data_IF_417101629912
#
_entry.id   IF_417101629912
#
_cell.length_a   1.000
_cell.length_b   1.000
_cell.length_c   1.000
_cell.angle_alpha   90.00
_cell.angle_beta   90.00
_cell.angle_gamma   90.00
#
_symmetry.space_group_name_H-M   'P 1'
#
loop_
_entity.id
_entity.type
_entity.pdbx_description
1 polymer ?
#
# COMPACT_ATOMS: atom_id res chain seq x y z
N UNK A 1 20.44 51.52 -9.27
CA UNK A 1 20.08 50.10 -9.52
C UNK A 1 19.10 50.08 -9.02
N UNK A 2 17.71 50.07 -9.55
CA UNK A 2 16.35 50.49 -8.57
C UNK A 2 15.56 49.16 -8.06
N UNK A 3 15.36 49.71 -6.97
CA UNK A 3 14.82 48.05 -5.96
C UNK A 3 12.92 48.10 -5.74
N UNK A 4 12.37 47.35 -5.57
CA UNK A 4 10.74 46.77 -5.51
C UNK A 4 10.07 46.78 -7.05
N UNK A 5 9.47 45.64 -6.84
CA UNK A 5 8.02 45.47 -6.41
C UNK A 5 7.44 43.69 -6.71
N UNK A 6 7.76 43.14 -6.37
CA UNK A 6 6.49 42.47 -5.52
C UNK A 6 4.88 41.85 -6.51
N UNK A 7 5.00 40.71 -6.75
CA UNK A 7 4.26 40.19 -7.31
C UNK A 7 2.66 40.28 -6.11
N UNK A 8 1.52 40.54 -7.13
CA UNK A 8 0.22 40.40 -6.68
C UNK A 8 -0.81 40.09 -8.03
N UNK A 9 -1.14 38.88 -8.32
CA UNK A 9 -2.12 39.02 -9.17
C UNK A 9 -3.44 38.29 -8.74
N UNK A 10 -4.02 39.13 -8.24
CA UNK A 10 -5.59 38.32 -7.52
C UNK A 10 -6.33 38.51 -8.65
N UNK A 11 -6.60 37.39 -9.24
CA UNK A 11 -7.40 37.23 -10.33
C UNK A 11 -9.12 37.03 -9.44
N UNK A 12 -10.08 37.97 -9.51
CA UNK A 12 -11.28 37.49 -9.39
C UNK A 12 -12.22 37.63 -10.28
N UNK A 13 -12.78 36.55 -10.54
CA UNK A 13 -13.98 36.59 -11.33
C UNK A 13 -15.14 36.42 -10.73
N UNK A 14 -15.68 37.39 -10.73
CA UNK A 14 -17.56 37.04 -9.88
C UNK A 14 -18.21 36.51 -11.41
N UNK A 15 -19.04 35.73 -10.75
CA UNK A 15 -20.09 35.17 -11.74
C UNK A 15 -21.39 35.28 -10.89
N UNK A 16 -22.21 36.11 -11.09
CA UNK A 16 -23.62 36.16 -10.88
C UNK A 16 -24.58 36.09 -11.71
N UNK A 17 -25.97 35.62 -11.94
CA UNK A 17 -27.10 35.61 -13.05
C UNK A 17 -27.95 34.17 -13.24
N UNK A 18 -28.80 34.14 -12.30
CA UNK A 18 -30.46 33.29 -12.31
C UNK A 18 -30.69 34.00 -13.32
N UNK A 19 -31.96 33.41 -13.67
CA UNK A 19 -32.82 32.24 -13.76
C UNK A 19 -33.94 32.21 -14.88
N UNK A 20 -34.51 30.85 -15.24
CA UNK A 20 -35.74 30.56 -15.41
C UNK A 20 -36.68 31.15 -16.42
N UNK A 21 -37.42 30.65 -16.98
CA UNK A 21 -38.90 30.37 -17.49
C UNK A 21 -39.27 28.91 -18.08
N UNK A 22 -40.69 28.74 -17.06
CA UNK A 22 -41.64 27.59 -17.41
C UNK A 22 -42.18 27.64 -18.34
N UNK A 23 -42.70 27.17 -19.46
CA UNK A 23 -43.97 27.05 -20.37
C UNK A 23 -44.26 25.52 -20.60
N UNK A 24 -45.77 25.44 -19.78
CA UNK A 24 -46.45 24.17 -19.95
C UNK A 24 -47.76 24.50 -21.10
N UNK A 25 -47.81 23.61 -22.36
CA UNK A 25 -49.13 23.96 -23.21
C UNK A 25 -49.38 22.70 -23.42
N UNK A 26 -50.87 22.35 -23.56
CA UNK A 26 -51.61 21.52 -23.51
C UNK A 26 -52.07 20.91 -25.03
N UNK A 27 -52.37 19.21 -24.98
CA UNK A 27 -53.18 18.66 -25.39
C UNK A 27 -53.48 18.01 -26.92
N UNK A 28 -54.32 16.77 -27.04
CA UNK A 28 -54.63 16.21 -27.87
C UNK A 28 -54.00 14.27 -28.02
N UNK A 29 -54.53 13.60 -27.13
CA UNK A 29 -56.48 13.11 -27.13
C UNK A 29 -55.44 11.91 -28.97
N UNK A 30 -56.16 10.28 -28.56
CA UNK A 30 -56.76 9.72 -28.98
C UNK A 30 -57.48 8.91 -28.80
N UNK A 31 -58.24 7.79 -28.45
CA UNK A 31 -59.10 7.09 -27.80
C UNK A 31 -59.37 5.90 -28.56
N UNK A 32 -59.24 4.60 -28.78
CA UNK A 32 -60.40 3.22 -28.92
C UNK A 32 -59.90 2.60 -27.81
N UNK A 33 -61.40 2.43 -27.16
CA UNK A 33 -61.82 1.67 -26.02
C UNK A 33 -62.41 0.27 -26.76
N UNK A 34 -62.01 -0.90 -26.06
CA UNK A 34 -63.50 -1.83 -26.31
C UNK A 34 -63.08 -2.73 -24.90
N UNK A 35 -63.88 -2.43 -23.99
CA UNK A 35 -64.25 -3.23 -23.11
C UNK A 35 -64.81 -5.09 -23.49
N UNK A 36 -64.55 -5.73 -22.76
CA UNK A 36 -65.70 -6.85 -21.95
C UNK A 36 -65.01 -7.91 -21.07
N UNK A 37 -65.59 -8.16 -19.44
CA UNK A 37 -64.80 -8.55 -18.61
C UNK A 37 -65.27 -10.21 -18.40
N UNK A 38 -65.47 -10.30 -17.03
CA UNK A 38 -65.75 -11.45 -16.39
C UNK A 38 -64.60 -12.36 -16.14
N UNK A 39 -64.35 -13.12 -14.75
CA UNK A 39 -65.03 -12.91 -13.26
C UNK A 39 -64.11 -13.63 -12.53
N UNK A 40 -64.43 -13.42 -11.43
CA UNK A 40 -64.31 -14.06 -9.95
C UNK A 40 -62.78 -14.39 -9.66
N UNK A 41 -62.36 -13.71 -8.32
CA UNK A 41 -62.41 -14.15 -6.86
C UNK A 41 -61.76 -15.93 -6.37
N UNK A 42 -61.13 -15.73 -5.91
CA UNK A 42 -61.34 -16.07 -4.42
C UNK A 42 -59.95 -15.59 -3.53
N UNK A 43 -60.05 -14.78 -2.09
CA UNK A 43 -59.22 -14.61 -1.54
C UNK A 43 -58.73 -15.90 0.05
N UNK A 44 -57.61 -15.79 0.18
CA UNK A 44 -57.96 -16.87 1.92
C UNK A 44 -56.31 -17.05 2.49
N UNK A 45 -56.08 -16.10 3.25
CA UNK A 45 -55.55 -16.03 4.57
C UNK A 45 -54.15 -17.46 4.95
N UNK A 46 -53.52 -16.74 5.15
CA UNK A 46 -52.34 -17.14 6.34
C UNK A 46 -51.97 -18.26 7.29
N UNK A 47 -50.79 -18.48 8.11
CA UNK A 47 -49.69 -19.53 8.43
C UNK A 47 -49.61 -20.16 9.55
N UNK A 48 -48.99 -21.06 9.27
CA UNK A 48 -48.70 -21.80 10.81
C UNK A 48 -47.14 -22.13 11.18
N UNK A 49 -46.81 -22.16 11.52
CA UNK A 49 -45.29 -22.48 12.56
C UNK A 49 -45.35 -24.61 12.97
N UNK A 50 -44.68 -25.12 12.66
CA UNK A 50 -44.39 -26.07 13.37
C UNK A 50 -43.00 -26.26 14.01
N UNK A 51 -42.17 -26.36 15.62
CA UNK A 51 -40.95 -26.72 15.75
C UNK A 51 -40.96 -28.18 15.84
N UNK A 52 -39.71 -29.06 15.62
CA UNK A 52 -39.74 -30.32 15.99
C UNK A 52 -38.19 -29.98 16.33
N UNK A 53 -38.50 -30.59 17.98
CA UNK A 53 -36.50 -30.86 18.76
C UNK A 53 -36.03 -32.29 18.52
N UNK A 54 -34.54 -32.10 18.54
CA UNK A 54 -33.62 -33.40 18.49
C UNK A 54 -33.54 -34.40 18.93
N UNK A 55 -32.63 -35.33 19.53
CA UNK A 55 -31.37 -35.46 19.43
C UNK A 55 -30.18 -36.53 19.36
N UNK A 56 -28.95 -35.86 19.36
CA UNK A 56 -27.94 -36.91 19.96
C UNK A 56 -27.05 -37.63 18.70
N UNK A 57 -25.66 -38.06 19.54
CA UNK A 57 -24.46 -38.86 19.44
C UNK A 57 -23.73 -39.57 18.18
N UNK A 58 -22.60 -38.57 17.72
CA UNK A 58 -21.56 -39.79 18.24
C UNK A 58 -19.92 -39.42 17.87
N UNK A 59 -19.33 -38.89 18.78
CA UNK A 59 -17.88 -38.57 18.42
C UNK A 59 -17.11 -39.91 17.06
N UNK A 60 -16.25 -39.21 16.71
CA UNK A 60 -14.91 -40.42 16.53
C UNK A 60 -13.69 -39.13 16.13
N UNK A 61 -13.18 -39.41 17.18
CA UNK A 61 -11.30 -39.05 16.94
C UNK A 61 -10.52 -39.64 15.97
N UNK A 62 -9.75 -39.05 14.75
CA UNK A 62 -9.02 -39.43 13.61
C UNK A 62 -8.21 -38.47 13.51
N UNK A 63 -7.07 -38.22 14.46
CA UNK A 63 -5.93 -37.62 14.24
C UNK A 63 -5.32 -38.21 12.58
N UNK A 64 -5.48 -37.48 11.77
CA UNK A 64 -4.35 -37.33 10.73
C UNK A 64 -2.99 -36.36 11.08
N UNK A 65 -2.06 -36.71 11.78
CA UNK A 65 -0.67 -35.86 11.45
C UNK A 65 -0.87 -35.89 9.93
N UNK A 66 -1.03 -34.89 9.59
CA UNK A 66 -0.41 -34.73 7.70
C UNK A 66 0.22 -33.41 7.40
N UNK A 67 1.70 -34.05 8.03
CA UNK A 67 2.75 -33.12 7.10
C UNK A 67 2.72 -31.99 6.02
N UNK A 68 1.54 -30.58 6.65
CA UNK A 68 1.42 -29.86 5.03
C UNK A 68 2.83 -29.32 5.29
N UNK A 69 3.62 -29.88 4.14
CA UNK A 69 4.35 -29.26 3.53
C UNK A 69 3.88 -28.11 2.74
N UNK A 70 4.72 -26.58 3.50
CA UNK A 70 4.47 -25.42 3.41
C UNK A 70 4.75 -25.36 1.63
N UNK A 71 3.83 -25.52 0.58
CA UNK A 71 3.94 -24.93 -0.65
C UNK A 71 4.33 -23.92 -0.74
N UNK A 72 5.68 -23.97 -1.50
CA UNK A 72 6.34 -23.12 -1.60
C UNK A 72 5.56 -21.65 -2.57
N UNK A 73 4.49 -20.83 -2.06
CA UNK A 73 3.34 -20.62 -2.24
C UNK A 73 4.36 -19.06 -2.98
N UNK A 74 4.81 -18.88 -3.97
CA UNK A 74 4.90 -17.63 -4.85
C UNK A 74 3.92 -16.66 -4.63
N UNK A 75 4.44 -15.92 -3.67
CA UNK A 75 4.40 -14.63 -3.06
C UNK A 75 3.46 -13.77 -4.55
N UNK A 76 2.20 -13.52 -3.17
CA UNK A 76 1.38 -12.63 -4.22
C UNK A 76 2.01 -11.43 -4.90
N UNK A 77 1.87 -11.11 -6.29
CA UNK A 77 2.25 -9.84 -6.95
C UNK A 77 2.05 -8.93 -6.41
N UNK A 78 2.95 -7.58 -5.90
CA UNK A 78 2.71 -6.37 -5.16
C UNK A 78 2.25 -5.72 -6.36
N UNK A 79 0.81 -4.72 -5.89
CA UNK A 79 -0.27 -3.86 -6.47
C UNK A 79 0.18 -2.38 -6.42
N UNK A 80 0.06 -2.09 -7.68
CA UNK A 80 0.28 -0.07 -7.29
C UNK A 80 -0.98 -0.14 -8.70
N UNK A 81 -1.77 0.66 -7.74
CA UNK A 81 -3.06 1.18 -8.24
C UNK A 81 -2.91 2.76 -8.53
N UNK A 82 -3.45 3.09 -9.77
CA UNK A 82 -3.11 4.56 -10.57
C UNK A 82 -4.74 4.88 -10.75
N UNK A 83 -4.72 6.26 -10.25
CA UNK A 83 -5.97 6.94 -11.34
C UNK A 83 -5.14 7.59 -12.32
N UNK A 84 -5.70 7.81 -13.67
CA UNK A 84 -5.67 8.31 -14.80
C UNK A 84 -6.32 9.68 -15.23
N UNK A 85 -5.26 10.94 -14.78
CA UNK A 85 -5.97 12.10 -14.52
C UNK A 85 -4.70 12.87 -15.92
N UNK A 86 -5.26 13.51 -16.37
CA UNK A 86 -4.63 14.34 -17.69
C UNK A 86 -3.52 14.91 -17.31
N UNK A 87 -3.58 15.72 -15.61
CA UNK A 87 -2.24 16.34 -15.47
C UNK A 87 -1.03 14.82 -14.79
N UNK A 88 -1.63 13.73 -14.47
CA UNK A 88 -0.81 13.09 -14.56
C UNK A 88 -1.20 11.30 -13.48
N UNK A 89 -0.24 10.80 -13.26
CA UNK A 89 -0.70 9.34 -12.97
C UNK A 89 -0.74 9.60 -11.59
N UNK A 90 -2.22 9.30 -10.61
CA UNK A 90 -2.23 9.58 -9.72
C UNK A 90 -1.59 8.62 -8.54
N UNK A 91 -0.97 8.35 -7.50
CA UNK A 91 -0.91 6.27 -7.07
C UNK A 91 -2.46 6.50 -5.93
N UNK A 92 -3.37 5.26 -5.77
CA UNK A 92 -3.79 5.04 -4.71
C UNK A 92 -3.35 3.98 -4.13
N UNK A 93 -3.16 3.44 -4.68
CA UNK A 93 -2.17 1.72 -3.72
C UNK A 93 -0.55 2.18 -4.57
N UNK A 94 0.32 1.20 -2.98
CA UNK A 94 0.18 1.39 -1.96
C UNK A 94 0.19 2.81 -1.48
N UNK A 95 -0.23 2.44 0.26
CA UNK A 95 -0.33 3.73 0.95
C UNK A 95 0.66 4.42 1.27
N UNK A 96 2.40 4.31 0.65
CA UNK A 96 3.57 5.00 1.24
C UNK A 96 3.39 5.73 -0.32
N UNK A 97 2.69 5.68 -1.14
CA UNK A 97 2.85 7.05 -2.67
C UNK A 97 1.88 7.50 -2.65
N UNK A 98 0.29 6.99 -1.86
CA UNK A 98 -0.56 7.37 -2.30
C UNK A 98 -1.28 8.84 -2.36
N UNK A 99 -1.39 9.30 -3.41
CA UNK A 99 -1.40 10.32 -3.73
C UNK A 99 -0.23 11.69 -4.40
N UNK A 100 0.62 10.69 -4.75
CA UNK A 100 1.50 11.18 -5.61
C UNK A 100 1.22 11.20 -6.74
N UNK A 101 1.94 12.54 -7.71
CA UNK A 101 1.71 12.66 -8.97
C UNK A 101 2.85 12.33 -9.77
N UNK A 102 2.60 10.99 -10.78
CA UNK A 102 3.73 10.34 -11.15
C UNK A 102 4.88 10.28 -10.01
N UNK A 103 4.69 9.43 -9.25
CA UNK A 103 5.11 8.89 -8.60
C UNK A 103 6.64 7.84 -8.68
N UNK A 104 8.20 8.07 -8.18
CA UNK A 104 8.76 6.86 -8.47
C UNK A 104 8.34 5.90 -8.47
N UNK A 105 8.44 4.78 -8.70
CA UNK A 105 8.71 3.51 -8.60
C UNK A 105 9.77 1.96 -8.02
N UNK A 106 10.11 2.47 -6.77
CA UNK A 106 10.93 1.66 -6.80
C UNK A 106 10.66 0.08 -6.54
N UNK A 107 10.99 -0.67 -7.15
CA UNK A 107 11.24 -2.08 -7.60
C UNK A 107 12.44 -3.14 -7.07
N UNK A 108 11.98 -4.10 -6.76
CA UNK A 108 12.96 -5.22 -6.53
C UNK A 108 13.48 -5.99 -7.80
N UNK A 109 14.71 -6.24 -8.76
CA UNK A 109 14.67 -6.87 -9.24
C UNK A 109 14.49 -8.63 -8.84
N UNK A 110 13.59 -8.96 -10.07
CA UNK A 110 13.53 -10.54 -9.77
C UNK A 110 12.40 -10.74 -9.02
N UNK A 111 11.44 -9.48 -8.50
CA UNK A 111 10.46 -9.76 -7.61
C UNK A 111 9.40 -10.12 -8.43
N UNK A 112 7.68 -9.86 -8.68
CA UNK A 112 6.59 -9.51 -9.76
C UNK A 112 5.71 -8.90 -8.85
N UNK A 113 5.44 -7.80 -9.60
CA UNK A 113 4.45 -6.69 -9.60
C UNK A 113 3.20 -6.81 -10.30
N UNK A 114 2.44 -6.15 -9.68
CA UNK A 114 1.44 -5.69 -10.87
C UNK A 114 0.93 -4.23 -10.82
N UNK A 115 0.80 -3.64 -12.18
CA UNK A 115 0.73 -2.24 -12.07
C UNK A 115 -0.33 -2.06 -13.21
N UNK A 116 -1.00 -1.03 -12.45
CA UNK A 116 -2.60 -1.12 -13.12
C UNK A 116 -3.45 0.70 -12.97
N UNK A 117 -4.31 0.59 -13.40
CA UNK A 117 -5.24 1.92 -13.15
C UNK A 117 -6.50 1.15 -13.27
N UNK A 118 -7.46 2.18 -11.86
CA UNK A 118 -8.82 1.59 -12.18
C UNK A 118 -9.98 2.87 -12.20
N UNK A 119 -9.50 3.94 -11.44
CA UNK A 119 -10.07 5.30 -11.52
C UNK A 119 -9.62 6.48 -13.05
N UNK A 120 -10.22 7.05 -13.47
CA UNK A 120 -9.55 8.06 -14.69
C UNK A 120 -10.72 9.32 -14.78
N UNK A 121 -10.21 10.06 -15.75
CA UNK A 121 -10.92 11.36 -16.06
C UNK A 121 -11.71 11.26 -17.08
N UNK A 122 -12.23 10.17 -17.53
CA UNK A 122 -12.97 10.27 -19.08
C UNK A 122 -12.43 10.43 -20.01
N UNK A 123 -10.99 10.41 -20.21
CA UNK A 123 -9.93 10.30 -20.99
C UNK A 123 -9.42 9.22 -21.39
N UNK A 124 -8.68 8.97 -22.97
CA UNK A 124 -8.06 7.55 -22.71
C UNK A 124 -7.06 7.32 -23.01
N UNK A 125 -6.83 6.36 -21.58
CA UNK A 125 -5.06 5.92 -21.30
C UNK A 125 -5.00 4.73 -21.20
N UNK A 126 -3.66 4.35 -21.16
CA UNK A 126 -2.96 3.29 -20.99
C UNK A 126 -1.61 3.45 -20.17
N UNK A 127 -1.15 2.16 -19.92
CA UNK A 127 0.26 2.04 -19.24
C UNK A 127 0.98 1.03 -20.43
N UNK A 128 2.27 2.18 -20.44
CA UNK A 128 3.40 1.28 -21.21
C UNK A 128 4.55 1.39 -19.55
N UNK A 129 5.19 0.12 -19.88
CA UNK A 129 6.36 0.26 -19.33
C UNK A 129 7.68 0.02 -20.41
N UNK A 130 8.75 1.00 -20.17
CA UNK A 130 9.57 1.50 -21.66
C UNK A 130 10.86 1.37 -20.37
N UNK A 131 12.28 1.28 -21.56
CA UNK A 131 13.47 0.99 -21.34
C UNK A 131 14.16 2.62 -21.16
N UNK A 132 15.39 2.61 -20.69
CA UNK A 132 16.08 4.05 -20.94
C UNK A 132 16.08 4.53 -22.65
N UNK A 133 16.18 3.87 -23.32
CA UNK A 133 15.58 3.88 -24.74
C UNK A 133 13.90 4.69 -25.46
N UNK A 134 13.54 5.08 -24.20
CA UNK A 134 12.00 4.81 -25.10
C UNK A 134 11.33 3.61 -25.72
N UNK A 135 12.07 2.59 -25.50
CA UNK A 135 11.41 1.56 -26.28
C UNK A 135 10.56 0.42 -25.39
N UNK A 136 9.71 0.04 -25.31
CA UNK A 136 8.38 -1.06 -24.57
C UNK A 136 9.19 -2.31 -24.35
N UNK A 137 9.27 -2.55 -22.84
CA UNK A 137 9.95 -3.39 -22.15
C UNK A 137 9.29 -4.25 -22.49
N UNK A 138 9.35 -5.60 -23.16
CA UNK A 138 8.82 -7.12 -23.41
C UNK A 138 7.42 -6.83 -24.08
N UNK A 139 6.83 -5.72 -24.29
CA UNK A 139 5.77 -5.75 -25.16
C UNK A 139 4.67 -5.01 -23.77
N UNK A 140 5.00 -5.13 -22.95
CA UNK A 140 4.40 -4.66 -21.34
C UNK A 140 3.40 -3.26 -22.10
N UNK A 141 2.44 -3.12 -22.30
CA UNK A 141 1.62 -2.24 -22.72
C UNK A 141 -0.33 -2.72 -22.40
N UNK A 142 -0.65 -1.81 -22.11
CA UNK A 142 -1.84 -2.04 -21.75
C UNK A 142 -2.92 -1.38 -23.08
N UNK A 143 -3.97 -1.58 -24.16
CA UNK A 143 -5.10 -0.88 -24.53
C UNK A 143 -5.05 0.70 -23.92
N UNK A 144 -5.26 1.57 -25.47
CA UNK A 144 -6.06 2.79 -25.04
C UNK A 144 -7.52 2.51 -24.68
N UNK A 145 -7.92 3.42 -23.17
CA UNK A 145 -9.00 2.81 -22.62
C UNK A 145 -9.70 4.05 -22.21
N UNK A 146 -11.07 4.64 -22.28
CA UNK A 146 -11.67 5.27 -21.13
C UNK A 146 -12.08 4.98 -19.53
N UNK A 147 -12.46 3.68 -19.96
CA UNK A 147 -12.98 2.10 -18.94
C UNK A 147 -11.93 1.72 -18.70
N UNK A 148 -11.42 1.69 -17.25
CA UNK A 148 -10.68 1.02 -17.08
C UNK A 148 -11.21 -0.57 -16.53
N UNK A 149 -10.68 -1.59 -16.61
CA UNK A 149 -10.79 -3.04 -15.79
C UNK A 149 -9.91 -3.75 -16.27
N UNK A 150 -10.06 -4.97 -16.01
CA UNK A 150 -8.45 -5.89 -15.47
C UNK A 150 -8.12 -5.76 -16.71
N UNK A 151 -7.65 -5.50 -18.07
CA UNK A 151 -6.94 -5.62 -19.30
C UNK A 151 -5.91 -4.09 -18.66
N UNK A 152 -6.17 -3.17 -18.02
CA UNK A 152 -5.78 -2.29 -17.72
C UNK A 152 -4.35 -2.48 -16.41
N UNK A 153 -4.12 -3.98 -15.93
CA UNK A 153 -3.66 -4.43 -15.12
C UNK A 153 -1.90 -5.08 -16.03
N UNK A 154 -0.94 -4.97 -15.94
CA UNK A 154 0.20 -5.18 -16.25
C UNK A 154 0.84 -6.37 -15.24
N UNK A 155 1.14 -7.62 -15.45
CA UNK A 155 1.89 -8.24 -14.58
C UNK A 155 3.06 -8.20 -15.03
N UNK A 156 4.18 -8.07 -14.03
CA UNK A 156 5.56 -8.20 -14.65
C UNK A 156 6.60 -8.58 -13.31
N UNK A 157 7.31 -9.44 -14.08
CA UNK A 157 8.94 -9.25 -13.02
C UNK A 157 9.66 -7.84 -13.23
N UNK A 158 10.88 -7.35 -12.07
CA UNK A 158 10.99 -6.01 -12.68
C UNK A 158 12.64 -6.62 -13.03
N UNK A 159 12.82 -5.71 -13.94
CA UNK A 159 14.38 -5.93 -14.41
C UNK A 159 14.84 -4.52 -14.49
N UNK A 160 16.37 -4.72 -14.73
CA UNK A 160 17.03 -3.42 -14.33
C UNK A 160 17.01 -2.58 -15.48
N UNK A 161 16.15 -3.13 -17.12
CA UNK A 161 15.78 -2.41 -18.31
C UNK A 161 14.83 -1.62 -17.98
N UNK A 162 14.09 -1.66 -17.17
CA UNK A 162 12.95 -0.90 -16.78
C UNK A 162 13.22 0.81 -16.30
N UNK A 163 12.68 1.67 -17.04
CA UNK A 163 13.10 2.84 -16.28
C UNK A 163 12.16 3.80 -16.05
N UNK A 164 10.94 3.91 -16.47
CA UNK A 164 9.63 4.74 -16.95
C UNK A 164 8.52 3.73 -16.93
N UNK A 165 7.47 4.17 -16.54
CA UNK A 165 5.70 3.99 -17.16
C UNK A 165 5.15 4.99 -17.61
N UNK A 166 4.42 5.35 -18.85
CA UNK A 166 4.01 6.09 -19.21
C UNK A 166 2.97 5.96 -19.99
N UNK A 167 1.86 7.24 -20.00
CA UNK A 167 0.34 7.30 -21.04
C UNK A 167 0.90 7.89 -22.49
N UNK A 168 1.25 7.31 -23.58
CA UNK A 168 0.90 7.29 -25.00
C UNK A 168 0.41 8.44 -25.37
N UNK A 169 -0.79 8.48 -25.21
CA UNK A 169 -1.54 9.78 -25.63
C UNK A 169 -1.10 10.90 -24.53
N UNK A 170 -0.66 11.05 -23.76
CA UNK A 170 -0.59 12.15 -22.93
C UNK A 170 1.34 12.10 -21.96
N UNK A 171 1.93 11.29 -22.53
CA UNK A 171 3.21 11.13 -22.19
C UNK A 171 3.58 12.78 -22.00
N UNK A 172 3.63 13.65 -22.03
CA UNK A 172 3.95 15.14 -21.37
C UNK A 172 3.91 15.04 -20.25
N UNK A 173 2.41 14.46 -19.49
CA UNK A 173 1.89 14.62 -18.05
C UNK A 173 1.62 13.57 -17.54
N UNK A 174 1.56 12.43 -18.47
CA UNK A 174 1.00 11.18 -17.70
C UNK A 174 2.76 9.99 -17.95
N UNK A 175 3.75 10.45 -17.39
CA UNK A 175 4.90 9.73 -17.18
C UNK A 175 5.96 9.31 -15.83
N UNK A 176 6.39 8.77 -15.07
CA UNK A 176 7.14 8.77 -13.64
C UNK A 176 8.48 7.39 -14.11
N UNK A 177 8.80 7.73 -13.20
CA UNK A 177 9.65 7.09 -13.17
C UNK A 177 10.40 5.50 -12.58
N UNK A 178 11.11 4.71 -13.17
CA UNK A 178 11.00 3.43 -12.12
C UNK A 178 12.54 3.27 -12.10
N UNK A 179 12.76 2.96 -10.80
CA UNK A 179 14.19 2.49 -10.07
C UNK A 179 14.32 1.29 -9.88
N UNK A 180 15.15 0.22 -10.33
CA UNK A 180 14.62 -1.40 -10.07
C UNK A 180 16.41 -1.20 -9.24
N UNK A 181 16.27 -1.70 -8.15
CA UNK A 181 17.43 -2.24 -6.81
C UNK A 181 17.36 -3.63 -7.35
N UNK A 182 18.43 -3.88 -7.48
CA UNK A 182 19.04 -5.35 -7.28
C UNK A 182 19.49 -5.81 -5.70
N UNK A 183 18.48 -6.64 -5.06
CA UNK A 183 18.65 -7.28 -3.59
C UNK A 183 20.58 -7.86 -3.98
N UNK A 184 21.01 -6.88 -3.26
CA UNK A 184 22.73 -7.76 -3.03
C UNK A 184 22.95 -9.10 -2.62
N UNK A 185 23.06 -9.88 -3.88
CA UNK A 185 23.71 -11.28 -3.43
C UNK A 185 24.43 -11.44 -2.82
N UNK A 186 24.52 -11.50 -1.48
CA UNK A 186 25.70 -11.95 -0.15
C UNK A 186 25.77 -13.66 -0.59
N UNK A 187 27.15 -13.62 -1.43
CA UNK A 187 27.34 -14.86 -1.62
C UNK A 187 27.72 -15.86 -0.57
N UNK A 188 27.20 -17.09 -0.82
CA UNK A 188 27.68 -18.11 -0.02
C UNK A 188 28.94 -18.01 0.84
N UNK A 189 29.12 -17.82 2.03
CA UNK A 189 30.49 -18.51 2.99
C UNK A 189 29.36 -19.77 3.68
N UNK A 190 29.58 -20.52 3.30
CA UNK A 190 28.68 -22.00 3.95
C UNK A 190 29.10 -21.83 5.75
N UNK A 191 28.19 -21.91 6.29
CA UNK A 191 27.71 -22.34 7.54
C UNK A 191 26.42 -22.79 7.39
N UNK A 192 26.23 -23.97 7.13
CA UNK A 192 24.39 -24.35 7.31
C UNK A 192 23.79 -24.37 8.90
N UNK A 193 22.50 -23.41 8.34
CA UNK A 193 21.73 -23.12 8.89
C UNK A 193 20.61 -22.39 8.23
N UNK A 194 19.72 -22.79 7.54
CA UNK A 194 18.73 -22.24 6.72
C UNK A 194 17.93 -21.85 7.55
N UNK A 195 18.17 -20.26 7.85
CA UNK A 195 16.55 -19.55 8.01
C UNK A 195 16.65 -18.43 7.00
N UNK A 196 15.39 -18.44 6.77
CA UNK A 196 14.97 -17.75 5.51
C UNK A 196 15.39 -15.82 5.74
N UNK A 197 15.55 -15.14 4.82
CA UNK A 197 15.82 -13.72 4.91
C UNK A 197 15.27 -12.82 5.65
N UNK A 198 14.03 -13.51 5.93
CA UNK A 198 13.10 -12.86 7.26
C UNK A 198 12.93 -12.91 8.83
N UNK A 199 13.86 -12.05 9.57
CA UNK A 199 13.53 -12.43 10.56
C UNK A 199 14.83 -12.66 11.55
N UNK A 200 15.91 -12.19 10.70
CA UNK A 200 17.22 -12.28 11.87
C UNK A 200 16.74 -11.17 12.96
N UNK A 201 17.15 -12.39 14.14
CA UNK A 201 17.03 -11.91 15.61
C UNK A 201 18.00 -11.50 15.99
N UNK A 202 18.49 -10.35 16.30
CA UNK A 202 19.80 -9.34 16.75
C UNK A 202 19.17 -8.98 18.38
N UNK A 203 19.97 -10.01 19.25
CA UNK A 203 19.96 -8.89 20.71
C UNK A 203 20.92 -7.63 20.89
N UNK A 204 20.07 -6.95 21.25
CA UNK A 204 20.53 -5.50 21.32
C UNK A 204 20.97 -4.65 22.44
N UNK A 205 22.13 -4.65 22.98
CA UNK A 205 22.96 -3.51 24.58
C UNK A 205 22.08 -3.11 24.86
N UNK A 206 21.59 -3.25 26.32
CA UNK A 206 20.63 -1.96 27.17
C UNK A 206 21.88 -0.83 26.71
N UNK A 207 20.94 0.39 26.46
CA UNK A 207 21.60 1.70 25.96
C UNK A 207 22.14 1.80 24.56
N UNK A 208 21.95 1.14 24.36
CA UNK A 208 22.08 1.43 22.38
C UNK A 208 21.45 2.16 21.85
N UNK A 209 21.77 2.75 20.51
CA UNK A 209 20.92 3.43 19.49
C UNK A 209 21.17 2.76 18.67
N UNK A 210 19.62 2.24 17.96
CA UNK A 210 19.79 2.06 16.90
C UNK A 210 19.38 2.58 15.47
N UNK A 211 20.01 2.47 14.78
CA UNK A 211 19.93 3.67 13.30
C UNK A 211 19.33 3.23 11.54
N UNK A 212 18.17 3.25 11.45
CA UNK A 212 18.37 2.74 10.25
C UNK A 212 18.22 3.73 8.51
N UNK A 213 18.47 2.99 7.80
CA UNK A 213 18.12 3.69 6.64
C UNK A 213 16.50 3.65 6.27
N UNK A 214 15.97 4.21 5.58
CA UNK A 214 14.28 4.50 5.83
C UNK A 214 13.86 4.45 3.97
N UNK A 215 13.73 3.18 3.99
CA UNK A 215 13.60 2.68 2.35
C UNK A 215 11.80 2.62 2.40
N UNK A 216 11.11 2.71 1.17
CA UNK A 216 9.45 2.02 1.21
C UNK A 216 9.22 0.81 1.20
N UNK A 217 10.69 0.20 1.04
CA UNK A 217 10.37 -1.81 0.83
C UNK A 217 10.69 -1.98 2.45
N UNK A 218 11.59 -1.17 3.30
CA UNK A 218 12.32 -1.53 4.35
C UNK A 218 13.03 -0.99 5.01
N UNK A 219 13.25 -1.33 6.30
CA UNK A 219 14.16 -0.83 7.02
C UNK A 219 15.28 -1.04 7.14
N UNK A 220 16.52 -0.52 6.49
CA UNK A 220 18.21 -1.38 6.78
C UNK A 220 18.70 -0.62 7.58
N UNK A 221 19.25 -1.37 8.29
CA UNK A 221 20.62 -1.19 9.77
C UNK A 221 21.86 -0.53 9.07
N UNK A 222 22.17 0.24 9.91
CA UNK A 222 22.92 1.22 9.62
C UNK A 222 24.02 0.91 11.17
N UNK A 223 23.42 1.45 11.98
CA UNK A 223 24.00 1.25 13.27
C UNK A 223 22.97 0.26 14.44
N UNK A 224 23.16 -0.57 15.28
CA UNK A 224 25.03 -0.80 15.41
C UNK A 224 25.17 -1.94 14.58
N UNK A 225 26.50 -2.55 14.27
CA UNK A 225 27.15 -2.86 13.41
C UNK A 225 26.23 -4.40 13.46
N UNK A 226 25.77 -5.45 14.23
CA UNK A 226 24.98 -5.61 14.75
C UNK A 226 23.61 -5.99 13.84
N UNK A 227 23.25 -4.81 13.31
CA UNK A 227 22.44 -4.65 12.31
C UNK A 227 22.73 -4.44 10.76
N UNK A 228 24.07 -3.97 10.89
CA UNK A 228 24.12 -3.50 9.81
C UNK A 228 23.84 -4.17 8.29
N UNK A 229 23.02 -3.50 7.49
CA UNK A 229 22.49 -4.18 6.28
C UNK A 229 21.67 -5.27 6.59
N UNK A 230 20.85 -5.26 7.71
CA UNK A 230 19.83 -6.23 7.67
C UNK A 230 18.22 -5.36 7.28
N UNK A 231 17.69 -6.30 6.42
CA UNK A 231 16.11 -5.66 5.91
C UNK A 231 15.16 -6.04 7.23
N UNK A 232 14.79 -5.09 7.97
CA UNK A 232 13.86 -5.57 9.14
C UNK A 232 13.90 -6.27 10.08
N UNK A 233 15.31 -6.00 10.63
CA UNK A 233 15.91 -7.08 11.70
C UNK A 233 14.68 -7.18 13.10
N UNK A 234 14.57 -8.02 13.27
CA UNK A 234 13.75 -8.67 14.98
C UNK A 234 14.42 -8.10 16.12
N UNK A 235 14.19 -6.92 16.63
CA UNK A 235 14.75 -6.26 17.60
C UNK A 235 15.05 -7.11 18.80
N UNK A 236 15.52 -7.97 19.53
CA UNK A 236 15.68 -8.77 20.85
C UNK A 236 16.08 -7.89 21.85
N UNK A 237 15.18 -7.41 22.81
CA UNK A 237 15.25 -6.41 23.62
C UNK A 237 15.10 -7.07 25.13
N UNK A 238 15.52 -6.35 26.23
CA UNK A 238 15.52 -6.85 27.68
C UNK A 238 14.59 -5.99 28.25
N UNK A 239 13.62 -6.32 29.16
CA UNK A 239 12.47 -6.05 29.91
C UNK A 239 13.28 -4.63 30.95
N UNK A 240 12.59 -3.56 31.10
CA UNK A 240 12.59 -2.50 31.83
C UNK A 240 13.99 -1.60 31.26
N UNK A 241 14.89 -1.85 30.57
CA UNK A 241 16.11 -1.30 29.65
C UNK A 241 15.96 -0.28 28.95
N UNK A 242 16.33 0.93 28.82
CA UNK A 242 16.36 1.70 27.68
C UNK A 242 17.04 1.38 26.78
N UNK A 243 16.69 2.10 25.60
CA UNK A 243 16.87 1.93 24.15
C UNK A 243 16.53 3.39 23.24
N UNK A 244 17.67 3.90 22.34
CA UNK A 244 17.44 4.66 21.11
C UNK A 244 17.56 4.33 19.70
N UNK A 245 15.75 4.21 19.10
CA UNK A 245 15.34 3.71 17.99
C UNK A 245 15.54 4.54 16.84
N UNK A 246 15.65 4.79 15.74
CA UNK A 246 15.24 5.76 14.68
C UNK A 246 15.82 5.71 13.36
N UNK A 247 15.76 6.27 12.41
CA UNK A 247 16.73 6.54 11.13
C UNK A 247 17.32 7.81 10.86
N UNK A 248 18.29 7.96 9.81
CA UNK A 248 19.11 8.68 10.07
C UNK A 248 19.20 9.49 7.96
N UNK A 249 19.07 8.26 7.41
CA UNK A 249 18.66 8.35 5.55
C UNK A 249 17.67 7.80 5.51
N UNK A 250 16.75 8.51 4.13
CA UNK A 250 15.63 8.34 3.75
C UNK A 250 15.62 8.15 2.49
N UNK A 251 14.88 7.55 1.54
CA UNK A 251 14.29 7.40 -0.07
C UNK A 251 13.93 8.73 -0.37
N UNK A 252 13.42 9.83 0.24
CA UNK A 252 13.36 11.26 -0.24
C UNK A 252 11.51 10.76 -0.26
N UNK A 253 10.97 9.77 0.03
CA UNK A 253 9.58 9.50 0.68
C UNK A 253 9.29 9.87 1.75
N UNK A 254 7.82 9.90 2.26
CA UNK A 254 7.47 10.79 3.67
C UNK A 254 7.62 9.54 4.60
N UNK A 255 8.56 9.46 5.64
CA UNK A 255 8.83 8.51 6.65
C UNK A 255 8.42 8.62 7.68
N UNK A 256 7.91 7.74 9.13
CA UNK A 256 8.37 8.19 10.26
C UNK A 256 8.24 6.58 10.88
N UNK A 257 8.74 6.40 12.44
CA UNK A 257 8.86 5.53 12.74
C UNK A 257 7.69 5.85 13.88
N UNK A 258 6.95 4.08 14.29
CA UNK A 258 6.21 4.12 15.14
C UNK A 258 6.90 2.76 15.91
N UNK A 259 6.63 2.35 17.36
CA UNK A 259 6.46 1.50 18.07
C UNK A 259 4.87 1.23 18.41
N UNK A 260 4.61 -0.01 18.12
CA UNK A 260 3.27 -1.03 18.13
C UNK A 260 3.18 -1.78 19.07
N UNK A 261 1.89 -2.06 19.64
CA UNK A 261 1.68 -3.19 20.10
C UNK A 261 1.48 -4.48 19.38
N UNK A 262 0.85 -5.27 20.20
CA UNK A 262 -0.20 -6.87 19.40
C UNK A 262 -0.83 -6.19 18.83
N UNK A 263 -1.79 -5.38 19.00
CA UNK A 263 -3.11 -5.02 18.53
C UNK A 263 -3.02 -3.98 17.64
N UNK A 264 -1.85 -3.73 16.96
CA UNK A 264 -1.45 -2.60 16.28
C UNK A 264 -1.68 -1.20 16.74
N UNK A 265 -1.72 -1.07 17.85
CA UNK A 265 -1.69 0.68 18.37
C UNK A 265 -0.48 1.41 18.90
N UNK A 266 -0.16 2.48 18.75
CA UNK A 266 0.90 2.83 19.00
C UNK A 266 1.41 3.18 20.71
N UNK A 267 2.64 2.14 21.16
CA UNK A 267 2.54 2.28 22.59
C UNK A 267 3.59 4.15 23.06
N UNK A 268 2.30 4.02 24.27
CA UNK A 268 3.00 5.67 24.83
C UNK A 268 3.02 6.46 23.74
N UNK A 269 3.32 6.77 22.93
CA UNK A 269 3.00 8.02 21.77
C UNK A 269 4.52 8.10 21.07
N UNK A 270 5.44 6.48 20.55
CA UNK A 270 5.82 6.63 20.32
C UNK A 270 6.38 6.25 18.90
N UNK A 271 6.00 7.29 18.48
CA UNK A 271 5.74 7.98 16.76
C UNK A 271 6.46 9.20 16.69
N UNK A 272 7.51 9.12 15.64
CA UNK A 272 8.51 10.04 15.00
C UNK A 272 7.03 10.68 13.90
N UNK A 273 7.54 12.66 13.63
CA UNK A 273 7.23 12.70 13.10
C UNK A 273 7.22 12.57 11.39
N UNK A 274 6.27 12.43 10.80
CA UNK A 274 6.17 12.30 9.14
C UNK A 274 7.26 13.06 8.65
N UNK A 275 8.27 12.81 8.04
CA UNK A 275 9.31 13.84 6.83
C UNK A 275 9.57 13.49 5.92
N UNK A 276 9.50 14.04 4.48
CA UNK A 276 10.53 13.34 3.82
C UNK A 276 11.75 13.94 3.15
N UNK A 277 12.79 14.15 4.31
CA UNK A 277 14.34 14.69 4.65
C UNK A 277 14.59 13.74 4.38
N UNK A 278 15.78 13.40 3.16
CA UNK A 278 16.52 12.44 2.77
C UNK A 278 17.43 12.02 4.35
N UNK A 279 17.87 13.28 5.23
CA UNK A 279 18.78 12.83 6.03
C UNK A 279 18.42 14.01 7.60
N UNK A 280 17.29 13.32 7.91
CA UNK A 280 17.23 14.14 9.43
C UNK A 280 18.00 14.11 10.19
N UNK A 281 17.34 15.04 11.73
CA UNK A 281 18.54 15.04 12.74
C UNK A 281 17.85 14.54 14.02
N UNK A 282 16.27 14.32 13.96
CA UNK A 282 15.18 14.53 15.06
C UNK A 282 13.72 13.38 14.97
N UNK A 283 14.85 12.06 13.84
CA UNK A 283 13.49 11.38 14.23
C UNK A 283 14.12 10.00 14.89
N UNK A 284 14.29 10.32 15.97
CA UNK A 284 14.72 9.10 17.18
C UNK A 284 13.94 9.05 18.38
N UNK A 285 13.31 8.05 18.62
CA UNK A 285 12.87 7.75 19.63
C UNK A 285 13.72 7.69 21.37
N UNK A 286 13.08 7.67 21.79
CA UNK A 286 13.52 7.09 23.37
C UNK A 286 12.93 6.59 24.03
N UNK A 287 13.05 5.11 24.54
CA UNK A 287 11.87 4.29 25.41
C UNK A 287 13.01 3.21 26.28
N UNK A 288 11.99 2.62 27.23
CA UNK A 288 12.21 1.88 27.92
C UNK A 288 11.36 0.65 27.09
N UNK A 289 11.93 -0.61 27.09
CA UNK A 289 11.35 -1.39 26.66
C UNK A 289 10.82 -2.52 27.53
N UNK A 290 9.63 -2.83 26.86
CA UNK A 290 8.63 -3.46 27.81
C UNK A 290 7.27 -4.15 26.96
N UNK A 291 6.58 -5.57 27.61
CA UNK A 291 6.55 -6.82 26.86
C UNK A 291 5.09 -6.35 26.24
N UNK A 292 4.68 -4.70 26.43
CA UNK A 292 3.46 -4.03 25.37
C UNK A 292 3.83 -3.92 23.53
N UNK A 293 5.23 -3.79 23.52
CA UNK A 293 5.93 -3.65 22.43
C UNK A 293 6.17 -4.75 21.49
N UNK A 294 5.87 -4.74 20.46
CA UNK A 294 5.86 -5.66 19.34
C UNK A 294 6.17 -5.70 18.25
N UNK A 295 6.13 -4.60 17.47
CA UNK A 295 6.53 -4.32 16.18
C UNK A 295 7.08 -2.68 16.35
N UNK A 296 8.10 -2.76 15.49
CA UNK A 296 8.23 -1.23 14.60
C UNK A 296 8.43 -0.96 13.37
N UNK A 297 7.74 0.59 13.25
CA UNK A 297 7.17 0.47 11.61
C UNK A 297 6.55 1.78 11.39
N UNK A 298 6.79 1.80 9.71
CA UNK A 298 6.72 3.45 8.80
C UNK A 298 5.28 3.19 9.11
N UNK A 299 4.20 3.99 9.22
CA UNK A 299 2.93 4.27 9.37
C UNK A 299 2.16 4.05 7.95
N UNK A 300 2.87 5.15 6.54
CA UNK A 300 2.71 5.16 5.62
C UNK A 300 3.21 3.55 4.85
N UNK A 301 4.39 2.71 5.21
CA UNK A 301 4.86 1.92 4.77
C UNK A 301 4.36 0.22 5.67
N UNK A 302 3.49 0.47 5.91
CA UNK A 302 3.40 -0.59 7.15
C UNK A 302 3.62 -2.20 6.74
N UNK A 303 3.19 -2.11 5.20
CA UNK A 303 2.92 -3.18 4.21
C UNK A 303 4.32 -4.24 4.50
N UNK A 304 5.17 -3.26 4.14
CA UNK A 304 6.90 -3.89 3.69
C UNK A 304 7.65 -3.22 4.49
N UNK A 305 7.81 -1.92 5.67
CA UNK A 305 8.68 -1.54 6.68
C UNK A 305 7.86 -1.91 7.71
N UNK A 306 8.07 -2.85 8.14
CA UNK A 306 8.27 -3.14 9.55
C UNK A 306 9.14 -4.48 10.28
N UNK A 307 9.33 -4.11 11.26
CA UNK A 307 10.43 -5.25 12.00
C UNK A 307 9.89 -5.30 13.53
N UNK A 308 10.31 -6.63 13.96
CA UNK A 308 9.73 -7.32 14.93
C UNK A 308 10.27 -6.76 16.42
N UNK A 309 9.78 -6.50 17.47
CA UNK A 309 10.39 -6.49 17.85
C UNK A 309 10.07 -7.64 19.52
N UNK A 310 11.04 -8.22 19.93
CA UNK A 310 11.11 -9.05 21.08
C UNK A 310 11.59 -9.23 22.54
N UNK A 311 10.51 -8.73 23.60
CA UNK A 311 10.71 -8.71 24.94
C UNK A 311 11.69 -9.88 25.82
N UNK A 312 12.83 -9.48 25.69
CA UNK A 312 13.21 -10.92 27.09
C UNK A 312 13.45 -10.19 28.73
N UNK A 313 13.10 -11.33 29.68
CA UNK A 313 13.59 -11.42 31.06
C UNK A 313 11.76 -10.63 31.83
N UNK A 314 11.20 -9.88 31.07
CA UNK A 314 9.50 -10.74 31.03
C UNK A 314 9.06 -11.41 32.25
N UNK A 315 9.44 -11.32 33.67
CA UNK A 315 9.27 -12.06 34.70
C UNK A 315 7.59 -12.26 34.69
N UNK A 316 6.92 -13.37 34.04
CA UNK A 316 5.23 -13.63 34.69
C UNK A 316 5.22 -12.95 35.20
N UNK A 317 3.84 -12.19 35.33
CA UNK A 317 2.69 -11.59 36.29
C UNK A 317 2.23 -13.23 36.96
#
# INVERSE_FOLDING_TARGET
MANSDRMTRRTVVRAAGLATATAALAGCIDESSVDDPDDTDDAGSQPSDEQGSEPDDTDDEGQSNGDEAADDAEAAPLEIELRGELDGWRALEPAGIEGDVNPTLTLEAGRTYRLGWTEGDGLGHNIEIRDAHDDVVDGLSTPVTQEPGEQQWLEFEATEEMATYVCTPHESTMRGDIVVETPVDRGSDESDDEESPEGQEVRIEPGTRVAFRAQTIEWEGIAPASVEDLPNPTLVLEDGETYELGWTEGDGTVHNIEIRNADDEVVDDLSTELTSEEQPTDQFLTFEAHKEMATYVCAPHAATMQGKIRIEGATPE
#
